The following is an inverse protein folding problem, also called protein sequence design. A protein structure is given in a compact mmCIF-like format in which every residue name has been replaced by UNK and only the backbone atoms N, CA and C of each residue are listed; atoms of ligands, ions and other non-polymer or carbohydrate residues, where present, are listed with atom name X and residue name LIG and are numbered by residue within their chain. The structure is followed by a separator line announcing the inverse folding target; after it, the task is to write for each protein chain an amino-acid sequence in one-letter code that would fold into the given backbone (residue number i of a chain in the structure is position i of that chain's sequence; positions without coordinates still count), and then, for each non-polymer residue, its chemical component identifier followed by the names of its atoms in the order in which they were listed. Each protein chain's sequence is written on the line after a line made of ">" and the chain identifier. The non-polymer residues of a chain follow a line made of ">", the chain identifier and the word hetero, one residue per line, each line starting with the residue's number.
data_IF_695853232102
#
_entry.id   IF_695853232102
#
_cell.length_a   1.000
_cell.length_b   1.000
_cell.length_c   1.000
_cell.angle_alpha   90.00
_cell.angle_beta   90.00
_cell.angle_gamma   90.00
#
_symmetry.space_group_name_H-M   'P 1'
#
loop_
_entity.id
_entity.type
_entity.pdbx_description
1 polymer ?
#
# COMPACT_ATOMS: atom_id res chain seq x y z
N UNK A 1 -16.01 44.79 68.32
CA UNK A 1 -15.09 43.85 67.56
C UNK A 1 -15.72 43.47 66.08
N UNK A 2 -15.27 43.65 65.00
CA UNK A 2 -13.90 43.53 64.06
C UNK A 2 -14.15 42.32 63.94
N UNK A 3 -14.09 41.74 62.47
CA UNK A 3 -13.59 42.36 60.72
C UNK A 3 -14.27 42.03 59.79
N UNK A 4 -15.01 42.38 59.11
CA UNK A 4 -15.23 42.40 58.17
C UNK A 4 -13.59 42.23 56.72
N UNK A 5 -13.52 41.08 55.85
CA UNK A 5 -12.60 41.04 54.40
C UNK A 5 -13.26 39.84 53.82
N UNK A 6 -14.11 39.41 51.94
CA UNK A 6 -13.95 40.77 51.58
C UNK A 6 -12.79 40.49 50.70
N UNK A 7 -12.08 39.88 50.06
CA UNK A 7 -11.54 39.87 48.78
C UNK A 7 -11.88 38.98 47.91
N UNK A 8 -12.58 39.60 47.02
CA UNK A 8 -12.97 38.62 45.51
C UNK A 8 -11.44 38.47 44.21
N UNK A 9 -11.63 37.63 43.70
CA UNK A 9 -10.53 37.63 42.30
C UNK A 9 -11.92 37.14 41.63
N UNK A 10 -12.29 38.06 40.73
CA UNK A 10 -12.63 37.82 39.44
C UNK A 10 -12.43 36.68 38.33
N UNK A 11 -13.67 36.01 38.08
CA UNK A 11 -14.00 35.62 36.68
C UNK A 11 -12.24 35.13 35.45
N UNK A 12 -12.30 33.88 35.34
CA UNK A 12 -12.19 34.00 33.91
C UNK A 12 -13.40 32.53 33.66
N UNK A 13 -13.77 33.41 32.23
CA UNK A 13 -14.73 32.54 31.29
C UNK A 13 -13.78 31.48 31.12
N UNK A 14 -14.30 29.72 31.20
CA UNK A 14 -14.06 29.16 29.56
C UNK A 14 -15.08 28.01 29.91
N UNK A 15 -15.78 27.80 28.76
CA UNK A 15 -16.88 26.74 28.17
C UNK A 15 -16.11 25.61 28.20
N UNK A 16 -16.75 24.25 28.45
CA UNK A 16 -17.09 23.41 27.73
C UNK A 16 -15.76 22.57 26.95
N UNK A 17 -15.02 21.76 27.62
CA UNK A 17 -14.67 20.26 26.69
C UNK A 17 -14.86 19.28 27.58
N UNK A 18 -15.75 18.22 26.56
CA UNK A 18 -15.72 16.86 27.40
C UNK A 18 -14.76 16.51 27.79
N UNK A 19 -15.00 15.39 28.75
CA UNK A 19 -13.85 14.84 29.27
C UNK A 19 -13.26 13.48 28.63
N UNK A 20 -12.21 13.01 28.03
CA UNK A 20 -11.88 12.47 27.06
C UNK A 20 -12.22 10.67 27.66
N UNK A 21 -13.21 10.56 26.45
CA UNK A 21 -12.99 9.12 26.79
C UNK A 21 -13.42 8.33 25.57
N UNK A 22 -12.03 8.91 24.87
CA UNK A 22 -11.19 8.11 23.67
C UNK A 22 -10.76 6.96 24.77
N UNK A 23 -11.89 5.55 24.32
CA UNK A 23 -11.20 4.12 24.68
C UNK A 23 -10.23 4.09 23.37
N UNK A 24 -8.82 3.80 23.99
CA UNK A 24 -7.82 3.26 23.54
C UNK A 24 -8.08 1.49 22.87
N UNK A 25 -8.51 1.88 21.46
CA UNK A 25 -8.41 0.74 20.63
C UNK A 25 -7.41 -0.46 21.10
N UNK A 26 -8.30 -1.03 22.08
CA UNK A 26 -7.62 -1.88 22.91
C UNK A 26 -6.97 -3.23 21.34
N UNK A 27 -5.53 -3.18 21.65
CA UNK A 27 -4.87 -4.22 20.75
C UNK A 27 -4.96 -5.60 20.15
N UNK A 28 -6.65 -5.87 20.67
CA UNK A 28 -7.81 -7.23 20.51
C UNK A 28 -9.02 -7.08 19.80
N UNK A 29 -9.56 -5.84 19.56
CA UNK A 29 -10.43 -5.84 18.53
C UNK A 29 -10.14 -6.17 17.08
N UNK A 30 -11.03 -8.10 16.92
CA UNK A 30 -10.99 -8.28 15.79
C UNK A 30 -11.47 -6.94 14.57
N UNK A 31 -10.86 -6.47 13.87
CA UNK A 31 -11.38 -5.27 12.84
C UNK A 31 -12.40 -6.01 12.36
N UNK A 32 -14.11 -6.28 12.13
CA UNK A 32 -14.53 -6.48 10.91
C UNK A 32 -14.33 -6.04 9.53
N UNK A 33 -13.43 -6.49 8.41
CA UNK A 33 -13.95 -5.88 7.26
C UNK A 33 -14.93 -5.08 7.13
N UNK A 34 -15.89 -5.72 7.02
CA UNK A 34 -17.17 -5.14 6.82
C UNK A 34 -17.53 -3.75 7.94
N UNK A 35 -16.61 -3.89 8.67
CA UNK A 35 -17.16 -1.96 9.30
C UNK A 35 -16.02 -0.99 8.56
N UNK A 36 -14.82 -1.47 8.03
CA UNK A 36 -13.97 -1.04 6.98
C UNK A 36 -14.63 -0.95 5.84
N UNK A 37 -15.29 -1.17 4.91
CA UNK A 37 -15.77 -1.38 3.84
C UNK A 37 -16.42 0.13 3.38
N UNK A 38 -17.48 0.86 4.41
CA UNK A 38 -17.43 2.31 4.44
C UNK A 38 -16.98 3.01 3.87
N UNK A 39 -15.86 3.14 4.87
CA UNK A 39 -14.80 4.08 4.80
C UNK A 39 -13.65 3.96 3.43
N UNK A 40 -13.70 3.35 2.99
CA UNK A 40 -12.95 2.99 1.70
C UNK A 40 -14.07 4.12 0.23
N UNK A 41 -13.30 4.67 -0.69
CA UNK A 41 -13.86 5.38 -1.27
C UNK A 41 -14.69 4.47 -2.64
N UNK A 42 -15.64 4.53 -3.37
CA UNK A 42 -16.25 3.69 -4.22
C UNK A 42 -15.55 3.45 -5.59
N UNK A 43 -15.55 2.37 -5.72
CA UNK A 43 -15.14 1.78 -7.10
C UNK A 43 -15.60 2.52 -8.34
N UNK A 44 -15.13 3.15 -9.27
CA UNK A 44 -14.90 4.18 -10.02
C UNK A 44 -14.57 3.58 -11.25
N UNK A 45 -15.39 3.37 -12.56
CA UNK A 45 -14.85 3.23 -14.01
C UNK A 45 -13.85 4.10 -14.55
N UNK A 46 -13.64 5.54 -14.36
CA UNK A 46 -12.94 6.33 -14.91
C UNK A 46 -11.50 6.46 -13.73
N UNK A 47 -11.41 5.80 -12.72
CA UNK A 47 -10.39 5.78 -12.05
C UNK A 47 -9.34 4.69 -12.01
N UNK A 48 -8.14 4.79 -12.23
CA UNK A 48 -6.77 4.00 -12.23
C UNK A 48 -7.04 3.26 -10.75
N UNK A 49 -6.73 2.59 -10.63
CA UNK A 49 -6.16 1.56 -10.06
C UNK A 49 -5.15 1.13 -9.54
N UNK A 50 -4.05 0.40 -9.07
CA UNK A 50 -2.54 -0.07 -8.87
C UNK A 50 -2.99 -0.91 -7.75
N UNK A 51 -1.64 -2.06 -8.07
CA UNK A 51 -1.35 -3.38 -6.91
C UNK A 51 -1.60 -2.33 -5.46
N UNK A 52 -2.52 -2.87 -4.48
CA UNK A 52 -2.75 -2.96 -2.74
C UNK A 52 -3.99 -1.93 -2.80
N UNK A 53 -4.48 -0.86 -4.13
CA UNK A 53 -5.90 0.23 -4.25
C UNK A 53 -6.46 -0.47 -3.27
N UNK A 54 -7.43 -0.35 -2.65
CA UNK A 54 -8.38 -0.57 -2.10
C UNK A 54 -9.83 0.28 -2.74
N UNK A 55 -11.05 -0.44 -3.26
CA UNK A 55 -12.04 0.18 -3.76
C UNK A 55 -13.35 -0.60 -2.65
N UNK A 56 -14.64 0.01 -1.86
CA UNK A 56 -15.17 -0.55 -1.77
C UNK A 56 -16.65 -0.60 -2.89
N UNK A 57 -16.93 -1.59 -3.41
CA UNK A 57 -17.96 -1.95 -4.37
C UNK A 57 -19.28 -2.90 -4.27
N UNK A 58 -20.36 -2.28 -3.98
CA UNK A 58 -21.31 -3.11 -3.80
C UNK A 58 -21.45 -3.64 -2.04
N UNK A 59 -21.14 -2.89 -1.48
CA UNK A 59 -20.77 -3.07 -0.11
C UNK A 59 -20.04 -4.28 -0.02
N UNK A 60 -18.61 -4.36 -0.64
CA UNK A 60 -17.88 -5.47 -0.72
C UNK A 60 -16.28 -4.30 -0.73
N UNK A 61 -15.13 -5.27 -0.40
CA UNK A 61 -14.16 -4.46 -0.23
C UNK A 61 -13.02 -5.39 -1.29
N UNK A 62 -12.46 -5.02 -2.06
CA UNK A 62 -11.80 -5.02 -3.25
C UNK A 62 -10.21 -4.83 -3.04
N UNK A 63 -9.43 -5.29 -3.81
CA UNK A 63 -7.68 -4.98 -3.33
C UNK A 63 -7.19 -5.22 -5.04
N UNK A 64 -6.76 -3.89 -5.42
CA UNK A 64 -6.08 -3.93 -7.39
C UNK A 64 -5.23 -5.32 -7.36
N UNK A 65 -4.68 -6.02 -8.01
CA UNK A 65 -3.44 -6.77 -8.12
C UNK A 65 -2.64 -6.16 -8.54
N UNK A 66 -2.82 -5.53 -9.68
CA UNK A 66 -2.44 -4.57 -10.61
C UNK A 66 -3.00 -3.36 -11.15
N UNK A 67 -2.08 -2.71 -11.99
CA UNK A 67 -2.82 -1.74 -12.60
C UNK A 67 -4.18 -2.54 -13.24
N UNK A 68 -5.11 -1.46 -13.30
CA UNK A 68 -6.79 -2.26 -13.50
C UNK A 68 -7.33 -0.39 -13.87
N UNK A 69 -8.20 -0.40 -15.06
CA UNK A 69 -9.30 1.04 -15.06
C UNK A 69 -10.39 0.50 -16.18
N UNK A 70 -11.31 0.80 -15.21
CA UNK A 70 -12.78 0.96 -16.07
C UNK A 70 -13.27 -0.87 -15.97
N UNK A 71 -12.16 -2.02 -15.21
CA UNK A 71 -12.77 -3.60 -15.04
C UNK A 71 -13.60 -3.04 -13.86
N UNK A 72 -14.82 -3.36 -13.75
CA UNK A 72 -15.59 -3.61 -12.19
C UNK A 72 -15.09 -4.48 -11.71
N UNK A 73 -15.14 -4.19 -10.73
CA UNK A 73 -14.60 -5.82 -9.46
C UNK A 73 -16.12 -5.99 -9.44
N UNK A 74 -15.57 -7.65 -9.42
CA UNK A 74 -16.89 -9.01 -9.11
C UNK A 74 -16.21 -9.78 -7.84
N UNK A 75 -17.54 -10.53 -7.94
CA UNK A 75 -17.41 -11.72 -6.74
C UNK A 75 -16.69 -12.89 -7.11
N UNK A 76 -16.00 -12.92 -7.40
CA UNK A 76 -15.02 -14.09 -7.85
C UNK A 76 -13.69 -14.73 -7.32
N UNK A 77 -12.89 -15.73 -7.32
CA UNK A 77 -11.92 -16.08 -7.05
C UNK A 77 -10.70 -15.91 -8.77
N UNK A 78 -10.72 -15.26 -9.52
CA UNK A 78 -9.91 -14.89 -10.80
C UNK A 78 -9.27 -13.81 -10.81
N UNK A 79 -8.45 -13.53 -10.40
CA UNK A 79 -7.17 -12.61 -9.52
C UNK A 79 -6.92 -11.77 -10.85
N UNK A 80 -6.19 -12.43 -11.94
CA UNK A 80 -5.85 -11.66 -12.74
C UNK A 80 -7.05 -11.17 -13.41
N UNK A 81 -8.41 -10.67 -13.15
CA UNK A 81 -9.05 -9.58 -13.77
C UNK A 81 -8.92 -8.57 -13.15
N UNK A 82 -7.86 -8.12 -12.36
CA UNK A 82 -7.57 -6.84 -11.23
C UNK A 82 -7.44 -6.27 -10.01
N UNK A 83 -8.80 -7.31 -9.67
CA UNK A 83 -9.28 -7.28 -8.24
C UNK A 83 -9.49 -8.75 -7.81
N UNK A 84 -9.03 -8.32 -6.77
CA UNK A 84 -8.91 -9.74 -5.11
C UNK A 84 -10.36 -9.19 -4.29
N UNK A 85 -11.13 -10.25 -4.30
CA UNK A 85 -12.96 -10.23 -3.35
C UNK A 85 -11.82 -10.52 -2.05
N UNK A 86 -12.03 -9.42 -1.35
CA UNK A 86 -11.07 -9.54 0.08
C UNK A 86 -12.35 -10.49 1.07
N UNK A 87 -13.47 -10.56 0.94
CA UNK A 87 -14.40 -10.89 1.71
C UNK A 87 -15.44 -12.42 1.08
N UNK A 88 -14.39 -13.16 0.16
CA UNK A 88 -14.93 -14.47 -0.52
C UNK A 88 -15.28 -15.41 0.42
N UNK A 89 -16.25 -16.25 -0.22
CA UNK A 89 -16.83 -17.28 0.92
C UNK A 89 -15.96 -18.13 1.23
N UNK A 90 -14.52 -18.47 1.02
CA UNK A 90 -13.41 -18.98 1.60
C UNK A 90 -12.03 -18.85 1.60
N UNK A 91 -11.69 -18.04 2.36
CA UNK A 91 -10.41 -17.28 2.38
C UNK A 91 -10.14 -18.81 2.99
N UNK A 92 -8.80 -19.57 2.37
CA UNK A 92 -8.28 -20.99 3.36
C UNK A 92 -7.55 -20.47 4.07
N UNK A 93 -7.40 -21.00 5.27
CA UNK A 93 -6.51 -21.33 6.04
C UNK A 93 -5.09 -21.56 5.78
N UNK A 94 -3.58 -20.64 6.03
CA UNK A 94 -2.60 -20.69 5.60
C UNK A 94 -1.83 -22.04 5.88
N UNK A 95 -1.50 -22.97 4.81
CA UNK A 95 -1.08 -24.41 4.90
C UNK A 95 0.74 -24.22 5.20
N UNK A 96 1.37 -24.87 5.42
CA UNK A 96 3.56 -24.82 5.12
C UNK A 96 3.50 -25.54 4.29
N UNK A 97 2.39 -26.59 3.38
CA UNK A 97 2.93 -26.96 2.43
C UNK A 97 2.19 -27.03 1.20
N UNK A 98 1.04 -25.81 1.18
CA UNK A 98 0.53 -25.31 -0.10
C UNK A 98 1.65 -24.11 -0.76
N UNK A 99 1.61 -24.00 -1.60
CA UNK A 99 2.17 -23.26 -2.53
C UNK A 99 1.05 -22.00 -2.97
N UNK A 100 1.79 -20.84 -2.61
CA UNK A 100 0.87 -19.20 -2.90
C UNK A 100 1.30 -18.96 -4.05
N UNK A 101 0.58 -17.95 -4.88
CA UNK A 101 1.34 -17.41 -5.48
C UNK A 101 0.58 -16.22 -5.58
N UNK A 102 1.58 -14.75 -6.38
CA UNK A 102 0.82 -13.49 -6.33
C UNK A 102 -0.36 -13.40 -6.43
N UNK A 103 -1.45 -12.60 -5.58
CA UNK A 103 -2.79 -12.40 -5.57
C UNK A 103 -3.43 -13.38 -4.88
N UNK A 104 -3.26 -15.08 -4.21
CA UNK A 104 -3.70 -15.77 -3.31
C UNK A 104 -3.77 -15.17 -1.61
N UNK A 105 -5.05 -14.93 -1.18
CA UNK A 105 -5.45 -14.65 -0.02
C UNK A 105 -5.15 -15.62 0.99
N UNK A 106 -4.63 -15.72 2.17
CA UNK A 106 -4.75 -16.49 3.23
C UNK A 106 -5.64 -16.02 4.31
N UNK A 107 -5.60 -16.85 5.01
CA UNK A 107 -5.97 -16.63 6.79
C UNK A 107 -5.11 -17.03 7.89
N UNK A 108 -4.51 -16.25 8.48
CA UNK A 108 -3.54 -16.93 9.44
C UNK A 108 -3.52 -16.19 10.73
N UNK A 109 -4.07 -17.11 11.97
CA UNK A 109 -4.68 -16.11 13.48
C UNK A 109 -5.81 -15.84 12.89
N UNK A 110 -6.04 -14.57 13.14
CA UNK A 110 -7.23 -13.78 13.04
C UNK A 110 -7.34 -12.87 11.78
N UNK A 111 -5.94 -12.58 11.58
CA UNK A 111 -5.63 -12.09 10.63
C UNK A 111 -5.63 -12.37 8.90
N UNK A 112 -5.65 -11.61 8.06
CA UNK A 112 -6.24 -11.43 6.44
C UNK A 112 -4.48 -11.45 5.96
N UNK A 113 -4.00 -12.47 4.95
CA UNK A 113 -2.91 -11.66 4.29
C UNK A 113 -3.09 -11.80 2.80
N UNK A 114 -2.49 -11.07 1.51
CA UNK A 114 -2.19 -11.28 0.54
C UNK A 114 -0.58 -11.97 -0.14
N UNK A 115 -0.74 -12.62 -0.93
CA UNK A 115 0.96 -13.29 -1.11
C UNK A 115 1.07 -12.58 -2.24
N UNK A 116 1.96 -11.51 -2.30
CA UNK A 116 2.92 -10.55 -3.06
C UNK A 116 3.78 -11.23 -4.17
N UNK A 117 3.66 -12.55 -4.11
CA UNK A 117 4.47 -13.42 -5.05
C UNK A 117 4.27 -14.56 -4.97
N UNK A 118 4.81 -15.91 -5.75
CA UNK A 118 5.04 -17.13 -5.51
C UNK A 118 5.79 -17.30 -3.89
N UNK A 119 5.25 -17.62 -3.31
CA UNK A 119 5.77 -18.80 -1.97
C UNK A 119 5.49 -20.18 -1.63
N UNK A 120 6.12 -21.01 -0.55
CA UNK A 120 5.81 -21.77 -0.03
C UNK A 120 6.48 -21.75 0.99
N UNK A 121 5.90 -22.53 2.01
CA UNK A 121 6.33 -22.89 3.73
C UNK A 121 6.60 -21.51 4.27
N UNK A 122 6.93 -20.01 4.00
CA UNK A 122 6.98 -18.55 4.00
C UNK A 122 5.48 -18.33 5.10
N UNK A 123 5.77 -18.24 6.15
CA UNK A 123 4.39 -18.01 7.33
C UNK A 123 3.86 -16.40 7.12
N UNK A 124 2.67 -16.10 6.88
CA UNK A 124 2.22 -14.73 7.14
C UNK A 124 3.08 -14.00 7.85
N UNK A 125 3.80 -13.13 7.82
CA UNK A 125 4.19 -12.06 8.50
C UNK A 125 4.21 -10.42 6.85
N UNK A 126 4.36 -9.67 7.48
CA UNK A 126 4.21 -8.39 6.76
C UNK A 126 5.40 -8.25 6.50
N UNK A 127 6.03 -7.39 5.51
CA UNK A 127 7.29 -7.41 4.38
C UNK A 127 8.20 -8.43 4.25
N UNK A 128 7.49 -9.46 3.97
CA UNK A 128 7.99 -10.68 2.81
C UNK A 128 6.91 -11.25 1.64
N UNK A 129 6.68 -12.16 2.00
CA UNK A 129 6.09 -12.99 1.12
C UNK A 129 4.42 -12.22 1.72
N UNK A 130 4.33 -11.99 1.73
CA UNK A 130 2.78 -11.59 2.71
C UNK A 130 2.43 -10.12 2.67
N UNK A 131 1.19 -9.55 2.77
CA UNK A 131 0.94 -8.18 2.73
C UNK A 131 -0.43 -8.59 3.88
N UNK A 132 -0.40 -7.93 5.09
CA UNK A 132 -1.16 -7.90 5.82
C UNK A 132 -2.41 -7.29 5.27
N UNK A 133 -3.44 -7.56 4.91
CA UNK A 133 -4.73 -6.94 4.26
C UNK A 133 -4.91 -5.45 4.93
N UNK A 134 -5.68 -5.52 6.21
CA UNK A 134 -5.71 -4.23 7.18
C UNK A 134 -4.96 -3.27 7.09
N UNK A 135 -3.39 -3.76 6.91
CA UNK A 135 -2.21 -2.56 6.47
C UNK A 135 -2.76 -1.55 4.93
N UNK A 136 -3.53 -2.34 4.29
CA UNK A 136 -4.11 -1.56 3.01
C UNK A 136 -5.14 -0.77 3.41
N UNK A 137 -5.89 -0.67 4.25
CA UNK A 137 -7.08 0.41 4.99
C UNK A 137 -6.16 1.15 6.37
N UNK A 138 -6.92 2.60 5.55
CA UNK A 138 -6.59 3.81 6.63
C UNK A 138 -7.24 3.50 7.90
N UNK A 139 -6.36 3.92 8.56
CA UNK A 139 -7.05 4.14 10.09
C UNK A 139 -5.75 5.52 10.47
N UNK A 140 -6.36 6.46 10.42
CA UNK A 140 -5.54 7.65 10.69
C UNK A 140 -4.53 7.09 11.71
N UNK A 141 -2.91 7.57 11.23
CA UNK A 141 -2.17 6.47 11.49
C UNK A 141 -1.55 7.43 12.72
N UNK A 142 -1.68 6.18 14.45
CA UNK A 142 -0.01 6.75 15.09
C UNK A 142 1.07 6.29 14.18
N UNK A 143 1.40 7.46 13.46
CA UNK A 143 2.96 6.95 12.88
C UNK A 143 3.93 6.74 13.75
N UNK A 144 4.67 5.42 13.33
CA UNK A 144 6.08 5.07 14.24
C UNK A 144 7.10 5.71 14.30
N UNK A 145 7.67 6.07 15.59
CA UNK A 145 8.50 6.72 16.01
C UNK A 145 9.59 6.74 15.29
N UNK A 146 11.03 7.57 15.33
CA UNK A 146 11.98 7.61 14.21
C UNK A 146 13.08 6.51 14.68
N UNK A 147 13.70 6.18 13.99
CA UNK A 147 14.54 4.95 14.30
C UNK A 147 15.80 5.15 13.90
N UNK A 148 16.86 4.78 14.89
CA UNK A 148 17.98 5.08 14.78
C UNK A 148 18.73 4.72 13.43
N UNK A 149 18.38 3.14 12.69
CA UNK A 149 18.32 1.89 11.80
C UNK A 149 17.55 2.46 10.80
N UNK A 150 16.57 3.47 10.50
CA UNK A 150 16.01 3.89 9.09
C UNK A 150 16.98 3.84 8.10
N UNK A 151 17.87 4.20 8.54
CA UNK A 151 19.21 4.14 6.79
C UNK A 151 19.92 3.20 6.36
N UNK A 152 20.17 2.27 7.88
CA UNK A 152 21.64 1.56 7.76
C UNK A 152 21.31 0.27 7.06
N UNK A 153 20.03 0.05 6.21
CA UNK A 153 19.78 -1.20 5.60
C UNK A 153 18.90 -1.28 4.53
N UNK A 154 18.89 -1.78 3.35
CA UNK A 154 18.04 -1.36 2.32
C UNK A 154 16.57 -1.48 2.45
N UNK A 155 16.59 -2.56 3.37
CA UNK A 155 15.08 -2.81 4.21
C UNK A 155 14.33 -1.53 5.29
N UNK A 156 15.43 -1.18 5.88
CA UNK A 156 15.34 -0.44 6.83
C UNK A 156 14.36 -0.87 8.34
N UNK A 157 13.59 -0.15 8.47
CA UNK A 157 13.01 -0.70 9.98
C UNK A 157 10.87 -0.09 9.78
N UNK A 158 10.80 -1.56 10.16
CA UNK A 158 8.52 -1.26 10.05
C UNK A 158 8.66 -1.60 11.51
N UNK A 159 8.84 -1.04 12.60
CA UNK A 159 7.98 -0.98 14.10
C UNK A 159 6.84 -1.73 14.06
N UNK A 160 6.09 -0.97 12.96
CA UNK A 160 4.62 -1.25 13.83
C UNK A 160 4.21 -3.13 12.55
N UNK A 161 5.02 -3.10 12.36
CA UNK A 161 4.84 -4.53 11.15
C UNK A 161 3.85 -4.39 10.50
N UNK A 162 3.66 -3.12 9.61
CA UNK A 162 2.99 -3.04 8.54
C UNK A 162 2.95 -3.55 7.30
N UNK A 163 4.19 -3.58 6.86
CA UNK A 163 4.53 -3.94 5.66
C UNK A 163 5.04 -2.78 5.03
N UNK A 164 5.10 -1.53 5.51
CA UNK A 164 5.61 -0.52 5.02
C UNK A 164 6.77 0.08 6.23
N UNK A 165 7.48 0.17 5.25
CA UNK A 165 9.23 1.02 5.89
C UNK A 165 8.66 2.07 6.87
N UNK A 166 9.26 2.41 8.28
CA UNK A 166 8.65 3.69 9.00
C UNK A 166 9.38 5.10 8.83
N UNK A 167 10.11 4.85 7.99
CA UNK A 167 11.11 6.38 7.56
C UNK A 167 10.77 6.62 6.17
N UNK A 168 9.64 5.46 5.82
CA UNK A 168 9.09 6.17 4.33
C UNK A 168 7.76 6.46 4.28
N UNK A 169 7.40 5.83 5.47
CA UNK A 169 5.40 6.28 5.70
C UNK A 169 5.36 7.69 6.72
N UNK A 170 6.62 8.08 7.85
CA UNK A 170 6.42 9.08 8.19
C UNK A 170 6.61 10.51 7.16
N UNK A 171 7.79 9.44 5.74
CA UNK A 171 7.97 11.08 5.24
C UNK A 171 6.84 11.52 4.29
N UNK A 172 6.40 10.00 3.47
CA UNK A 172 4.74 10.37 3.20
C UNK A 172 3.80 10.71 4.00
N UNK A 173 3.31 11.09 5.21
CA UNK A 173 2.36 11.86 5.94
C UNK A 173 2.87 13.12 6.65
N UNK A 174 4.48 13.12 5.98
CA UNK A 174 5.11 14.58 6.51
C UNK A 174 4.80 15.71 5.20
N UNK A 175 4.79 15.20 3.90
CA UNK A 175 4.70 15.56 2.49
C UNK A 175 3.80 15.92 1.56
N UNK A 176 2.44 14.87 2.40
CA UNK A 176 1.26 14.79 2.00
C UNK A 176 0.28 15.02 2.63
N UNK A 177 -0.93 16.17 2.33
CA UNK A 177 -2.28 16.39 2.87
C UNK A 177 -3.32 15.86 2.80
N UNK A 178 -3.34 15.31 1.19
CA UNK A 178 -4.62 14.39 0.41
C UNK A 178 -4.18 13.08 0.98
N UNK A 179 -5.47 12.52 1.16
CA UNK A 179 -5.70 11.17 1.19
C UNK A 179 -5.58 10.26 0.29
N UNK A 180 -6.01 10.80 -0.51
CA UNK A 180 -5.63 10.20 -2.14
C UNK A 180 -4.30 9.69 -2.29
N UNK A 181 -3.42 11.19 -2.37
CA UNK A 181 -1.76 11.14 -2.32
C UNK A 181 -0.74 10.04 -1.45
N UNK A 182 -1.28 9.94 -0.35
CA UNK A 182 -1.02 9.41 0.59
C UNK A 182 -0.88 7.87 0.53
N UNK A 183 -2.56 6.99 0.38
CA UNK A 183 -2.86 6.09 -0.21
C UNK A 183 -2.47 5.77 -1.47
N UNK A 184 -1.98 6.43 -2.34
CA UNK A 184 -1.46 6.20 -3.49
C UNK A 184 -0.08 5.93 -3.10
N UNK A 185 1.08 6.85 -2.41
CA UNK A 185 2.10 6.86 -1.76
C UNK A 185 2.29 5.48 -1.19
N UNK A 186 1.66 5.12 -0.30
CA UNK A 186 1.70 4.55 0.68
C UNK A 186 1.48 2.69 0.21
N UNK A 187 0.70 2.66 -1.13
CA UNK A 187 -0.04 1.50 -2.09
C UNK A 187 1.63 1.33 -2.53
N UNK A 188 2.19 2.23 -2.87
CA UNK A 188 3.35 1.91 -3.81
C UNK A 188 4.58 1.29 -3.08
N UNK A 189 4.86 1.80 -1.74
CA UNK A 189 5.57 0.53 -1.38
C UNK A 189 5.58 -0.77 -1.37
N UNK A 190 4.79 -1.51 -1.27
CA UNK A 190 4.67 -2.95 -1.80
C UNK A 190 5.81 -3.05 -2.71
N UNK A 191 5.64 -2.43 -4.37
CA UNK A 191 6.03 -2.54 -5.71
C UNK A 191 7.37 -2.26 -5.76
N UNK A 192 7.66 -0.90 -4.52
CA UNK A 192 9.03 -0.45 -4.41
C UNK A 192 10.09 -1.06 -3.48
N UNK A 193 9.51 -2.15 -2.88
CA UNK A 193 10.13 -2.97 -1.67
C UNK A 193 10.32 -4.22 -3.07
N UNK A 194 9.67 -4.66 -3.88
CA UNK A 194 9.81 -5.88 -4.89
C UNK A 194 11.09 -5.67 -5.57
N UNK A 195 11.83 -4.48 -6.05
CA UNK A 195 12.93 -4.28 -6.77
C UNK A 195 13.70 -4.61 -5.36
N UNK A 196 13.94 -4.26 -4.70
CA UNK A 196 15.12 -4.25 -3.27
C UNK A 196 15.18 -5.93 -3.19
N UNK A 197 14.16 -6.60 -2.89
CA UNK A 197 14.15 -7.73 -2.73
C UNK A 197 14.57 -8.76 -4.14
N UNK A 198 14.26 -8.10 -5.53
CA UNK A 198 15.23 -8.59 -6.82
C UNK A 198 16.40 -8.63 -6.08
N UNK A 199 16.49 -7.39 -6.02
CA UNK A 199 18.45 -6.92 -5.76
C UNK A 199 19.01 -7.67 -4.73
N UNK A 200 18.32 -8.59 -3.55
CA UNK A 200 18.69 -9.14 -2.49
C UNK A 200 18.92 -10.68 -2.88
N UNK A 201 18.22 -11.22 -3.95
CA UNK A 201 18.00 -12.26 -4.54
C UNK A 201 17.03 -13.01 -3.42
N UNK A 202 15.75 -12.76 -3.23
CA UNK A 202 14.91 -12.92 -2.10
C UNK A 202 13.58 -13.56 -2.74
N UNK A 203 13.95 -13.70 -4.53
CA UNK A 203 12.97 -14.66 -4.93
C UNK A 203 13.40 -15.66 -5.57
N UNK A 204 12.68 -16.71 -4.54
CA UNK A 204 12.87 -18.34 -4.64
C UNK A 204 12.96 -18.70 -6.41
N UNK A 205 12.46 -17.81 -7.55
CA UNK A 205 12.13 -18.07 -8.16
C UNK A 205 11.82 -16.76 -8.86
N UNK A 206 12.46 -16.40 -10.12
CA UNK A 206 12.14 -15.07 -10.76
C UNK A 206 12.36 -15.55 -12.35
N UNK A 207 11.01 -15.20 -12.94
CA UNK A 207 11.30 -15.41 -14.30
C UNK A 207 10.66 -14.28 -15.10
N UNK A 208 10.92 -14.77 -16.61
CA UNK A 208 10.55 -13.03 -17.62
C UNK A 208 9.29 -13.00 -17.19
N UNK A 209 8.10 -13.42 -16.78
CA UNK A 209 6.70 -12.61 -16.74
C UNK A 209 6.47 -12.12 -15.19
N UNK A 210 7.50 -12.75 -14.04
CA UNK A 210 7.63 -12.13 -12.99
C UNK A 210 8.28 -10.57 -12.79
N UNK A 211 9.22 -10.93 -13.89
CA UNK A 211 10.33 -9.84 -14.24
C UNK A 211 9.49 -8.48 -15.10
N UNK A 212 8.39 -8.97 -16.25
CA UNK A 212 8.07 -8.27 -16.65
C UNK A 212 6.90 -7.67 -15.93
N UNK A 213 5.98 -7.95 -15.13
CA UNK A 213 5.24 -7.26 -14.38
C UNK A 213 5.81 -6.12 -13.28
N UNK A 214 6.86 -6.95 -12.55
CA UNK A 214 7.21 -5.81 -11.52
C UNK A 214 7.78 -4.91 -12.02
N UNK A 215 8.65 -4.86 -13.23
CA UNK A 215 9.06 -3.36 -14.02
C UNK A 215 7.85 -2.78 -14.53
N UNK A 216 6.40 -3.43 -14.78
CA UNK A 216 5.81 -2.41 -15.62
C UNK A 216 4.78 -2.17 -14.41
N UNK A 217 4.57 -2.28 -13.32
CA UNK A 217 3.91 -1.90 -12.07
C UNK A 217 5.02 -0.68 -11.19
N UNK A 218 5.80 -0.94 -11.58
CA UNK A 218 7.63 0.10 -11.45
C UNK A 218 6.49 1.19 -12.37
N UNK A 219 7.00 1.25 -13.57
CA UNK A 219 6.98 1.94 -14.43
C UNK A 219 5.38 2.77 -14.39
N UNK A 220 4.48 1.98 -14.08
CA UNK A 220 3.07 2.32 -13.30
C UNK A 220 2.94 3.53 -12.38
N UNK A 221 3.76 3.53 -11.64
CA UNK A 221 3.87 4.01 -10.14
C UNK A 221 4.43 5.62 -10.73
N UNK A 222 5.25 5.43 -11.53
CA UNK A 222 5.73 7.10 -12.32
C UNK A 222 4.79 7.58 -13.61
N UNK A 223 3.91 6.98 -14.35
CA UNK A 223 2.71 7.54 -15.08
C UNK A 223 1.99 8.23 -14.15
N UNK A 224 1.19 7.02 -12.52
CA UNK A 224 -0.14 7.43 -12.20
C UNK A 224 0.56 8.69 -11.83
N UNK A 225 1.74 9.03 -10.88
CA UNK A 225 2.15 10.33 -10.17
C UNK A 225 2.05 11.70 -11.37
N UNK A 226 2.26 11.10 -12.62
CA UNK A 226 2.57 12.35 -13.71
C UNK A 226 0.47 12.81 -13.90
N UNK A 227 -0.05 11.71 -13.54
CA UNK A 227 -1.28 12.01 -14.00
C UNK A 227 -2.26 12.67 -12.86
N UNK A 228 -1.48 12.12 -11.41
CA UNK A 228 -1.99 12.85 -10.42
C UNK A 228 -1.67 14.61 -10.11
N UNK A 229 -0.37 14.55 -10.74
CA UNK A 229 0.17 15.74 -10.68
C UNK A 229 -0.73 17.10 -11.43
N UNK A 230 -1.61 16.10 -12.45
CA UNK A 230 -2.25 17.35 -13.17
C UNK A 230 -3.57 18.28 -12.14
N UNK A 231 -3.87 17.37 -11.37
CA UNK A 231 -4.65 18.16 -10.08
C UNK A 231 -3.59 18.42 -9.23
N UNK A 232 -2.35 17.88 -8.66
CA UNK A 232 -1.85 17.66 -7.52
C UNK A 232 -0.33 18.65 -7.86
N UNK A 233 -0.29 19.52 -8.49
CA UNK A 233 1.31 19.80 -9.45
C UNK A 233 2.72 19.96 -8.31
N UNK A 234 2.42 19.95 -7.30
CA UNK A 234 3.33 19.58 -5.63
C UNK A 234 3.76 17.95 -5.74
N UNK A 235 2.52 17.19 -6.07
CA UNK A 235 2.59 15.99 -5.51
C UNK A 235 4.23 15.49 -6.44
N UNK A 236 4.75 14.30 -5.44
CA UNK A 236 5.84 14.26 -5.64
C UNK A 236 6.23 12.32 -6.37
N UNK A 237 7.14 12.13 -6.65
CA UNK A 237 7.04 10.25 -6.95
C UNK A 237 7.30 9.43 -5.99
N UNK A 238 6.52 8.79 -5.48
CA UNK A 238 7.09 7.91 -4.21
C UNK A 238 8.20 7.53 -4.43
N UNK A 239 8.61 6.94 -5.03
CA UNK A 239 10.31 6.24 -5.79
C UNK A 239 11.29 7.18 -5.33
N UNK A 240 10.75 8.54 -5.36
CA UNK A 240 12.06 9.57 -4.77
C UNK A 240 11.94 9.67 -3.26
N UNK A 241 10.91 9.19 -2.58
CA UNK A 241 10.71 9.40 -1.13
C UNK A 241 11.40 7.90 -0.86
N UNK A 242 10.86 6.72 -1.55
CA UNK A 242 11.29 5.20 -1.28
C UNK A 242 12.80 5.34 -1.06
N UNK A 243 13.18 5.25 -2.34
CA UNK A 243 14.54 5.31 -2.65
C UNK A 243 16.00 6.19 -1.87
N UNK A 244 15.57 7.03 -0.76
CA UNK A 244 16.06 8.14 -0.23
C UNK A 244 17.54 7.59 0.40
N UNK A 245 18.44 6.33 0.19
CA UNK A 245 19.58 6.43 0.26
C UNK A 245 20.25 6.16 -1.03
N UNK A 246 22.05 6.52 -0.82
CA UNK A 246 22.91 6.10 -1.90
C UNK A 246 22.26 4.46 -2.38
N UNK A 247 22.17 3.87 -1.22
CA UNK A 247 22.50 2.56 -1.15
C UNK A 247 21.05 1.73 -1.76
N UNK A 248 19.81 2.19 -1.28
CA UNK A 248 18.94 1.86 -2.23
C UNK A 248 18.64 2.66 -3.47
N UNK A 249 19.11 3.85 -3.73
CA UNK A 249 18.72 4.08 -5.41
C UNK A 249 19.80 3.19 -6.14
N UNK A 250 20.91 2.67 -5.50
CA UNK A 250 21.78 1.63 -6.54
C UNK A 250 21.02 0.69 -6.72
N UNK A 251 20.56 0.03 -5.36
CA UNK A 251 19.68 -1.31 -5.33
C UNK A 251 18.54 -0.85 -6.33
N UNK A 252 17.77 -0.31 -6.41
CA UNK A 252 16.93 0.07 -7.29
C UNK A 252 17.24 -0.19 -8.59
N UNK A 253 18.62 0.42 -9.03
CA UNK A 253 18.82 0.77 -10.27
C UNK A 253 19.50 -1.02 -10.58
N UNK A 254 20.32 -1.60 -9.68
CA UNK A 254 20.40 -3.10 -9.97
C UNK A 254 19.16 -4.09 -9.84
N UNK A 255 18.39 -4.24 -9.33
CA UNK A 255 17.33 -4.98 -8.99
C UNK A 255 16.27 -4.24 -10.61
N UNK A 256 16.13 -3.59 -11.00
CA UNK A 256 15.59 -3.15 -12.78
C UNK A 256 16.45 -3.58 -13.61
N UNK A 257 17.37 -3.69 -13.42
CA UNK A 257 18.42 -4.69 -13.93
C UNK A 257 18.62 -5.83 -14.54
N UNK A 258 18.03 -6.76 -13.31
CA UNK A 258 18.62 -8.22 -12.93
C UNK A 258 17.02 -8.51 -13.60
N UNK A 259 15.89 -7.50 -13.23
CA UNK A 259 14.86 -8.08 -14.10
C UNK A 259 14.62 -7.95 -15.69
N UNK A 260 15.15 -6.59 -16.33
CA UNK A 260 15.48 -6.17 -17.61
C UNK A 260 16.33 -7.64 -18.67
N UNK A 261 17.49 -8.15 -17.77
CA UNK A 261 18.15 -9.54 -18.11
C UNK A 261 17.20 -10.54 -18.77
N UNK A 262 16.20 -11.00 -17.94
CA UNK A 262 15.35 -11.84 -18.23
C UNK A 262 14.34 -11.33 -19.09
N UNK A 263 13.91 -10.30 -19.12
CA UNK A 263 12.86 -9.74 -20.28
C UNK A 263 13.60 -9.84 -21.92
N UNK A 264 13.29 -10.90 -22.96
CA UNK A 264 13.96 -10.86 -24.10
C UNK A 264 13.28 -9.92 -25.03
N UNK A 265 14.26 -9.09 -25.59
CA UNK A 265 14.00 -8.11 -26.84
C UNK A 265 12.49 -8.43 -27.25
N UNK A 266 11.39 -7.87 -27.15
CA UNK A 266 10.27 -7.80 -27.52
C UNK A 266 9.87 -6.03 -27.82
N UNK A 267 9.69 -6.02 -28.92
CA UNK A 267 8.73 -5.01 -29.45
C UNK A 267 7.74 -4.78 -29.33
N UNK A 268 6.65 -5.64 -28.59
CA UNK A 268 5.58 -5.30 -27.84
C UNK A 268 5.50 -4.78 -26.42
N UNK A 269 6.79 -5.63 -25.71
CA UNK A 269 7.21 -4.69 -24.51
C UNK A 269 7.49 -3.39 -24.45
N UNK A 270 8.13 -3.01 -25.49
CA UNK A 270 8.50 -1.49 -25.30
C UNK A 270 7.10 -0.50 -26.26
N UNK A 271 6.24 -1.04 -26.60
CA UNK A 271 5.51 -0.94 -27.03
C UNK A 271 4.24 -0.85 -25.96
N UNK A 272 4.19 -1.49 -25.47
CA UNK A 272 3.07 -1.98 -24.77
C UNK A 272 3.08 -0.35 -23.25
N UNK A 273 4.29 -0.60 -22.89
CA UNK A 273 4.95 0.65 -21.87
C UNK A 273 4.79 2.26 -22.64
N UNK A 274 4.64 2.07 -23.68
CA UNK A 274 4.53 3.65 -24.69
C UNK A 274 2.75 3.20 -24.85
N UNK A 275 1.77 2.39 -24.89
CA UNK A 275 0.76 2.83 -25.26
C UNK A 275 -0.26 2.77 -24.95
N UNK A 276 0.22 2.93 -23.10
CA UNK A 276 -0.77 2.70 -22.08
C UNK A 276 -0.79 4.53 -21.92
N UNK A 277 -0.77 5.39 -23.02
CA UNK A 277 -1.06 6.85 -23.08
C UNK A 277 -1.84 7.00 -24.03
N UNK A 278 -2.18 6.04 -24.93
CA UNK A 278 -3.38 6.18 -26.33
C UNK A 278 -5.13 6.12 -25.55
N UNK A 279 -4.77 4.94 -25.14
CA UNK A 279 -6.04 4.67 -24.24
C UNK A 279 -6.45 5.59 -23.30
N UNK A 280 -5.61 6.51 -22.65
CA UNK A 280 -5.93 7.29 -21.70
C UNK A 280 -6.36 9.26 -21.54
N UNK A 281 -5.94 8.90 -22.57
CA UNK A 281 -6.61 10.40 -23.61
C UNK A 281 -7.71 10.43 -23.92
N UNK A 282 -8.73 9.76 -24.41
CA UNK A 282 -10.01 9.60 -24.77
C UNK A 282 -9.89 10.35 -26.47
N UNK A 283 -8.80 10.44 -27.12
CA UNK A 283 -9.01 10.07 -28.61
C UNK A 283 -9.06 8.63 -28.98
N UNK A 284 -10.29 8.99 -29.68
CA UNK A 284 -10.41 7.98 -31.09
C UNK A 284 -8.83 7.83 -32.00
N UNK A 285 -8.32 6.48 -32.92
CA UNK A 285 -7.53 6.54 -33.87
C UNK A 285 -7.78 8.22 -34.19
#
# INVERSE_FOLDING_TARGET
>A
MVRVLLLACLFFCAHTHATNLLRLASEKENIDLANIAPEHNPWSASSVYIAGDVVSHNENLFVAMHWVKGIEPVKNNINWDGWIWVQGPVIEKWLPTKVYKGGDLVKYGTEYFLARYWNENNEPKSHHSWQRIRDLFYVYPNLPPAHRDDYKTLDGVDQNANGIRDDYERIVYEKFDSPELITFSLAAAPTLQLVIDVEQNRFSHLDEDIGKKIILDFVNISMCTRVLQNNFPHFRNPKLLYFNTLQRAFANRTGQNKMRRLIPWDDEFHYSADKDCGALTGGAP
#
